data_IF_053092836017
#
_entry.id   IF_053092836017
#
_cell.length_a   1.000
_cell.length_b   1.000
_cell.length_c   1.000
_cell.angle_alpha   90.00
_cell.angle_beta   90.00
_cell.angle_gamma   90.00
#
_symmetry.space_group_name_H-M   'P 1'
#
loop_
_entity.id
_entity.type
_entity.pdbx_description
1 polymer ?
#
# COMPACT_ATOMS: atom_id res chain seq x y z
N UNK A 1 13.90 -31.29 20.46
CA UNK A 1 14.33 -31.36 19.22
C UNK A 1 13.23 -31.16 17.74
N UNK A 2 13.54 -30.49 17.27
CA UNK A 2 12.42 -30.30 16.34
C UNK A 2 12.95 -30.89 15.12
N UNK A 3 11.81 -31.95 14.42
CA UNK A 3 12.17 -32.96 13.36
C UNK A 3 12.53 -32.37 11.96
N UNK A 4 13.86 -32.60 12.08
CA UNK A 4 14.03 -32.39 10.95
C UNK A 4 12.87 -32.89 9.45
N UNK A 5 12.37 -32.06 9.20
CA UNK A 5 11.73 -32.25 7.76
C UNK A 5 12.20 -32.10 7.27
N UNK A 6 12.01 -33.90 6.09
CA UNK A 6 12.75 -33.84 5.27
C UNK A 6 12.30 -32.74 3.81
N UNK A 7 13.14 -32.30 3.17
CA UNK A 7 13.04 -31.44 2.28
C UNK A 7 12.19 -32.05 1.23
N UNK A 8 11.20 -31.17 1.11
CA UNK A 8 10.30 -31.40 -0.07
C UNK A 8 10.27 -31.37 -1.40
N UNK A 9 10.17 -32.05 -2.48
CA UNK A 9 10.53 -32.22 -3.84
C UNK A 9 10.92 -31.04 -4.84
N UNK A 10 11.88 -31.16 -5.17
CA UNK A 10 12.38 -30.37 -6.36
C UNK A 10 11.46 -30.35 -7.39
N UNK A 11 10.92 -30.02 -8.61
CA UNK A 11 9.99 -30.42 -9.67
C UNK A 11 11.07 -29.49 -10.33
N UNK A 12 11.62 -30.24 -11.50
CA UNK A 12 12.56 -30.13 -12.71
C UNK A 12 11.80 -29.22 -13.72
N UNK A 13 12.65 -28.83 -14.31
CA UNK A 13 11.93 -28.26 -15.80
C UNK A 13 10.67 -28.04 -16.32
N UNK A 14 10.36 -27.21 -14.78
CA UNK A 14 8.35 -26.60 -15.27
C UNK A 14 8.59 -25.41 -16.07
N UNK A 15 7.43 -25.99 -16.92
CA UNK A 15 6.46 -24.89 -17.51
C UNK A 15 6.07 -23.76 -16.74
N UNK A 16 5.96 -22.21 -16.64
CA UNK A 16 4.95 -21.62 -15.81
C UNK A 16 4.06 -21.19 -17.30
N UNK A 17 3.09 -21.56 -17.15
CA UNK A 17 1.43 -21.60 -17.80
C UNK A 17 0.97 -20.32 -17.73
N UNK A 18 0.36 -20.36 -16.69
CA UNK A 18 -0.08 -18.96 -16.40
C UNK A 18 0.11 -18.12 -15.47
N UNK A 19 -0.62 -16.94 -15.19
CA UNK A 19 -0.72 -16.26 -13.80
C UNK A 19 -1.83 -16.77 -13.03
N UNK A 20 -1.82 -16.80 -11.76
CA UNK A 20 -2.89 -16.61 -10.86
C UNK A 20 -2.90 -15.18 -9.74
N UNK A 21 -3.98 -15.00 -9.17
CA UNK A 21 -4.28 -13.90 -7.64
C UNK A 21 -2.87 -13.70 -7.28
N UNK A 22 -2.73 -12.33 -6.50
CA UNK A 22 -2.15 -11.79 -5.55
C UNK A 22 -0.52 -11.88 -5.89
N UNK A 23 -0.15 -11.53 -7.63
CA UNK A 23 1.37 -11.91 -7.54
C UNK A 23 1.82 -13.49 -7.85
N UNK A 24 0.96 -14.14 -8.20
CA UNK A 24 1.90 -15.35 -8.11
C UNK A 24 1.68 -15.80 -9.41
N UNK A 25 2.58 -16.96 -10.20
CA UNK A 25 2.37 -17.31 -11.71
C UNK A 25 1.85 -18.83 -11.24
N UNK A 26 1.56 -19.58 -12.65
CA UNK A 26 0.61 -21.01 -12.05
C UNK A 26 1.70 -22.21 -13.13
N UNK A 27 1.76 -23.11 -12.67
CA UNK A 27 2.38 -24.30 -13.45
C UNK A 27 1.25 -25.47 -13.05
N UNK A 28 1.15 -26.88 -13.80
CA UNK A 28 0.11 -27.45 -13.52
C UNK A 28 1.30 -29.10 -13.90
N UNK A 29 2.45 -29.58 -12.66
CA UNK A 29 2.90 -30.58 -12.49
C UNK A 29 1.96 -32.14 -12.15
N UNK A 30 1.36 -32.84 -13.35
CA UNK A 30 1.04 -34.03 -13.25
C UNK A 30 -0.78 -33.56 -12.69
N UNK A 31 -1.67 -33.94 -11.86
CA UNK A 31 -2.98 -33.51 -11.19
C UNK A 31 -2.50 -32.41 -10.34
N UNK A 32 -1.10 -31.97 -9.62
CA UNK A 32 -1.09 -30.31 -8.60
C UNK A 32 -0.65 -29.13 -9.43
N UNK A 33 -1.69 -27.99 -9.07
CA UNK A 33 -0.84 -26.45 -9.34
C UNK A 33 -0.30 -26.42 -8.17
N UNK A 34 0.80 -25.64 -9.22
CA UNK A 34 1.68 -24.93 -8.54
C UNK A 34 1.86 -23.52 -8.78
N UNK A 35 2.18 -22.97 -7.44
CA UNK A 35 1.88 -21.46 -7.09
C UNK A 35 3.40 -20.87 -7.15
N UNK A 36 3.87 -20.12 -8.38
CA UNK A 36 5.44 -19.67 -7.87
C UNK A 36 5.30 -18.34 -8.23
N UNK A 37 5.78 -17.47 -6.70
CA UNK A 37 5.76 -16.58 -6.88
C UNK A 37 7.29 -15.45 -8.08
N UNK A 38 6.71 -14.47 -8.98
CA UNK A 38 7.91 -13.38 -9.21
C UNK A 38 8.55 -14.19 -10.85
N UNK A 39 7.30 -15.36 -11.38
CA UNK A 39 7.32 -15.50 -12.55
C UNK A 39 6.60 -15.34 -13.55
N UNK A 40 6.90 -15.11 -14.82
CA UNK A 40 5.50 -14.97 -16.31
C UNK A 40 5.66 -16.27 -16.86
N UNK A 41 4.22 -16.55 -17.71
CA UNK A 41 4.09 -17.43 -18.52
C UNK A 41 5.16 -17.80 -19.55
N UNK A 42 5.58 -18.87 -19.78
CA UNK A 42 6.69 -19.65 -20.71
C UNK A 42 8.35 -19.27 -19.69
N UNK A 43 8.30 -19.18 -18.95
CA UNK A 43 9.12 -19.34 -18.09
C UNK A 43 9.51 -21.12 -18.25
N UNK A 44 10.69 -21.31 -18.11
CA UNK A 44 11.07 -22.84 -17.63
C UNK A 44 11.98 -22.86 -16.45
N UNK A 45 11.91 -23.28 -15.25
CA UNK A 45 12.24 -23.38 -14.27
C UNK A 45 12.27 -24.69 -13.05
N UNK A 46 13.27 -24.87 -12.39
CA UNK A 46 13.33 -25.72 -11.40
C UNK A 46 12.62 -24.85 -10.16
N UNK A 47 12.15 -25.82 -9.59
CA UNK A 47 11.12 -24.97 -8.48
C UNK A 47 11.38 -26.21 -6.85
N UNK A 48 11.91 -25.38 -6.26
CA UNK A 48 11.81 -25.98 -4.59
C UNK A 48 10.38 -26.03 -4.12
N UNK A 49 9.65 -26.81 -3.93
CA UNK A 49 8.69 -26.56 -2.98
C UNK A 49 8.72 -26.22 -1.97
N UNK A 50 8.05 -25.28 -1.42
CA UNK A 50 8.01 -25.34 0.10
C UNK A 50 6.82 -25.02 1.03
N UNK A 51 5.64 -25.45 0.64
CA UNK A 51 4.12 -26.19 0.91
C UNK A 51 3.57 -27.18 0.35
N UNK A 52 3.18 -27.98 0.46
CA UNK A 52 2.19 -29.10 0.07
C UNK A 52 1.08 -29.24 0.48
N UNK A 53 -0.05 -29.21 -0.42
CA UNK A 53 -1.61 -29.21 0.22
C UNK A 53 -1.75 -30.44 -0.56
N UNK A 54 -3.42 -30.97 -0.22
CA UNK A 54 -3.87 -31.98 -1.63
C UNK A 54 -4.00 -31.61 -2.77
N UNK A 55 -4.14 -30.54 -3.46
CA UNK A 55 -4.72 -30.30 -4.43
C UNK A 55 -3.63 -29.25 -5.71
N UNK A 56 -2.82 -28.38 -4.22
CA UNK A 56 -2.12 -27.63 -4.55
C UNK A 56 -0.68 -27.52 -3.87
N UNK A 57 0.52 -26.88 -4.51
CA UNK A 57 1.22 -26.25 -3.79
C UNK A 57 2.00 -25.09 -4.17
N UNK A 58 3.18 -24.63 -3.14
CA UNK A 58 3.75 -23.58 -3.47
C UNK A 58 5.11 -23.51 -3.17
N UNK A 59 6.07 -22.96 -4.09
CA UNK A 59 7.16 -23.58 -4.67
C UNK A 59 8.00 -22.19 -5.10
N UNK A 60 9.14 -21.99 -4.35
CA UNK A 60 10.08 -20.72 -5.01
C UNK A 60 10.74 -21.37 -6.33
N UNK A 61 11.99 -20.51 -6.92
CA UNK A 61 12.66 -20.86 -8.53
C UNK A 61 13.62 -20.86 -7.51
N UNK A 62 14.38 -22.24 -7.78
CA UNK A 62 15.99 -22.17 -7.66
C UNK A 62 16.88 -22.27 -8.61
N UNK A 63 16.14 -22.34 -9.98
CA UNK A 63 16.96 -22.01 -10.86
C UNK A 63 16.11 -21.53 -11.93
N UNK A 64 16.26 -20.79 -13.31
CA UNK A 64 16.05 -20.98 -14.57
C UNK A 64 16.82 -21.16 -15.47
N UNK A 65 16.00 -22.22 -15.86
CA UNK A 65 16.25 -22.63 -17.54
C UNK A 65 16.14 -21.72 -18.97
N UNK A 66 15.51 -21.61 -18.88
CA UNK A 66 14.70 -20.55 -19.80
C UNK A 66 14.14 -19.86 -19.59
N UNK A 67 14.51 -18.16 -19.41
CA UNK A 67 13.46 -17.14 -19.41
C UNK A 67 12.35 -16.61 -20.37
N UNK A 68 11.46 -16.25 -19.99
CA UNK A 68 10.39 -16.10 -20.80
C UNK A 68 10.69 -15.13 -22.07
N UNK A 69 10.15 -14.94 -22.91
CA UNK A 69 10.31 -13.41 -24.38
C UNK A 69 9.24 -12.25 -23.48
N UNK A 70 8.28 -12.93 -23.07
CA UNK A 70 7.40 -12.10 -22.15
C UNK A 70 8.12 -11.57 -21.46
N UNK A 71 9.18 -11.31 -20.40
CA UNK A 71 9.54 -11.51 -18.96
C UNK A 71 10.14 -9.66 -19.84
N UNK A 72 9.45 -9.05 -18.51
CA UNK A 72 9.99 -7.41 -18.49
C UNK A 72 11.31 -7.14 -17.28
N UNK A 73 12.01 -6.06 -17.39
CA UNK A 73 12.89 -6.16 -16.20
C UNK A 73 12.44 -5.29 -15.49
N UNK A 74 12.12 -5.32 -14.05
CA UNK A 74 11.74 -4.75 -13.41
C UNK A 74 12.42 -3.39 -12.54
N UNK A 75 11.69 -2.47 -12.96
CA UNK A 75 12.64 -1.13 -12.82
C UNK A 75 13.24 -1.28 -10.94
N UNK A 76 12.61 -1.74 -10.36
CA UNK A 76 12.77 -1.50 -9.08
C UNK A 76 13.81 -2.41 -8.73
N UNK A 77 15.18 -1.59 -8.05
CA UNK A 77 15.72 -2.34 -7.55
C UNK A 77 15.29 -3.57 -5.93
N UNK A 78 14.43 -3.14 -5.37
CA UNK A 78 14.01 -3.80 -4.21
C UNK A 78 13.05 -4.71 -4.92
N UNK A 79 12.38 -5.10 -6.29
CA UNK A 79 11.86 -6.09 -6.59
C UNK A 79 12.26 -7.62 -6.49
N UNK A 80 11.10 -8.45 -6.00
CA UNK A 80 11.58 -9.90 -5.11
C UNK A 80 11.46 -9.78 -3.63
N UNK A 81 12.36 -8.88 -3.78
CA UNK A 81 12.21 -8.80 -1.73
C UNK A 81 11.08 -8.17 -1.41
N UNK A 82 10.74 -6.72 -1.47
CA UNK A 82 9.91 -5.96 -1.31
C UNK A 82 8.65 -6.31 -1.33
N UNK A 83 7.80 -6.25 -0.52
CA UNK A 83 6.17 -7.23 -0.56
C UNK A 83 5.54 -6.13 -1.53
N UNK A 84 5.96 -4.97 -2.06
CA UNK A 84 5.17 -3.90 -2.27
C UNK A 84 4.45 -4.42 -4.02
N UNK A 85 5.39 -4.47 -4.65
CA UNK A 85 5.04 -4.60 -5.69
C UNK A 85 5.28 -6.51 -6.37
N UNK A 86 4.61 -6.85 -7.47
CA UNK A 86 4.67 -8.33 -7.45
C UNK A 86 4.89 -8.80 -8.94
N UNK A 87 4.20 -7.76 -9.46
CA UNK A 87 4.27 -8.06 -11.38
C UNK A 87 4.83 -7.09 -12.02
N UNK A 88 6.08 -6.20 -11.46
CA UNK A 88 7.34 -5.75 -12.36
C UNK A 88 7.70 -6.95 -13.50
N UNK A 89 8.02 -7.79 -13.28
CA UNK A 89 8.20 -8.94 -14.45
C UNK A 89 7.38 -9.10 -15.26
N UNK A 90 6.06 -8.68 -15.38
CA UNK A 90 5.45 -8.98 -16.36
C UNK A 90 4.89 -7.08 -17.06
N UNK A 91 4.66 -7.28 -18.80
CA UNK A 91 4.23 -6.31 -19.43
C UNK A 91 2.84 -5.77 -18.73
N UNK A 92 2.95 -4.54 -18.61
CA UNK A 92 1.77 -3.32 -18.28
C UNK A 92 0.02 -4.54 -18.79
N UNK A 93 0.47 -4.50 -20.09
CA UNK A 93 -0.71 -5.08 -21.21
C UNK A 93 -0.97 -6.17 -20.82
N UNK A 94 -0.19 -7.16 -20.42
CA UNK A 94 -0.23 -8.77 -19.85
C UNK A 94 -0.63 -8.73 -18.31
N UNK A 95 -0.13 -7.85 -17.70
CA UNK A 95 -1.01 -7.48 -16.07
C UNK A 95 -2.48 -7.21 -16.23
N UNK A 96 -3.30 -6.28 -16.76
CA UNK A 96 -4.44 -5.97 -17.21
C UNK A 96 -4.91 -7.30 -17.97
N UNK A 97 -4.45 -8.30 -18.86
CA UNK A 97 -5.68 -9.25 -19.49
C UNK A 97 -5.13 -10.27 -18.39
N UNK A 98 -4.29 -10.41 -17.09
CA UNK A 98 -4.35 -11.49 -16.06
C UNK A 98 -5.45 -10.93 -15.46
N UNK A 99 -5.39 -9.31 -14.72
CA UNK A 99 -6.63 -8.97 -13.80
C UNK A 99 -7.91 -9.33 -14.63
N UNK A 100 -8.39 -9.23 -16.25
CA UNK A 100 -9.50 -9.49 -16.78
C UNK A 100 -9.68 -11.08 -16.41
N UNK A 101 -9.13 -11.70 -16.65
CA UNK A 101 -9.13 -13.20 -16.19
C UNK A 101 -9.52 -13.54 -15.09
N UNK A 102 -8.70 -12.98 -14.18
CA UNK A 102 -9.63 -13.44 -12.97
C UNK A 102 -10.34 -13.05 -12.55
N UNK A 103 -10.89 -11.46 -12.82
CA UNK A 103 -12.49 -11.36 -12.52
C UNK A 103 -13.52 -12.00 -13.10
N UNK A 104 -13.36 -12.35 -14.08
CA UNK A 104 -14.49 -13.04 -15.50
C UNK A 104 -14.20 -14.74 -14.55
N UNK A 105 -13.29 -15.19 -14.34
CA UNK A 105 -13.18 -16.88 -14.15
C UNK A 105 -13.73 -16.70 -11.87
N UNK A 106 -13.57 -15.34 -11.75
CA UNK A 106 -13.92 -15.12 -10.44
C UNK A 106 -15.56 -15.50 -9.83
N UNK A 107 -16.07 -14.37 -11.27
CA UNK A 107 -17.20 -14.30 -11.47
C UNK A 107 -18.46 -15.53 -11.74
N UNK A 108 -17.87 -16.29 -12.98
CA UNK A 108 -18.38 -17.05 -13.27
C UNK A 108 -18.32 -18.33 -12.75
N UNK A 109 -17.08 -18.66 -12.47
CA UNK A 109 -16.31 -19.95 -11.45
C UNK A 109 -16.76 -20.28 -10.36
N UNK A 110 -16.66 -19.44 -9.54
CA UNK A 110 -17.09 -19.10 -7.79
C UNK A 110 -18.50 -18.99 -8.00
N UNK A 111 -18.49 -17.63 -8.65
CA UNK A 111 -20.05 -16.71 -8.78
C UNK A 111 -20.90 -17.44 -8.97
N UNK A 112 -21.02 -18.39 -10.07
CA UNK A 112 -21.51 -19.56 -11.05
C UNK A 112 -22.47 -17.84 -11.68
N UNK A 113 -21.85 -16.90 -11.86
CA UNK A 113 -22.89 -16.11 -12.52
C UNK A 113 -22.57 -16.20 -14.04
N UNK A 114 -23.63 -16.12 -14.80
CA UNK A 114 -23.25 -15.91 -16.24
C UNK A 114 -23.25 -14.43 -16.68
N UNK A 115 -22.03 -13.76 -17.27
CA UNK A 115 -21.73 -12.53 -17.42
C UNK A 115 -22.04 -12.28 -18.87
N UNK A 116 -22.85 -11.10 -18.79
CA UNK A 116 -22.94 -10.61 -20.23
C UNK A 116 -21.90 -10.50 -20.91
N UNK A 117 -21.55 -9.30 -22.29
CA UNK A 117 -20.31 -8.48 -22.67
C UNK A 117 -19.46 -8.02 -21.59
N UNK A 118 -18.34 -8.98 -21.37
CA UNK A 118 -17.36 -8.41 -20.43
C UNK A 118 -16.27 -7.21 -20.53
N UNK A 119 -16.40 -5.76 -20.11
CA UNK A 119 -16.11 -5.05 -20.44
C UNK A 119 -14.48 -4.86 -20.03
N UNK A 120 -13.04 -4.58 -20.59
CA UNK A 120 -12.03 -4.28 -20.61
C UNK A 120 -12.08 -3.76 -19.48
N UNK A 121 -10.85 -4.03 -18.52
CA UNK A 121 -10.05 -3.07 -17.16
C UNK A 121 -9.64 -2.62 -17.76
N UNK A 122 -9.69 -1.05 -17.42
CA UNK A 122 -9.53 0.21 -17.98
C UNK A 122 -7.83 0.32 -16.58
N UNK A 123 -6.66 0.51 -17.59
CA UNK A 123 -5.44 0.35 -17.13
C UNK A 123 -5.37 1.85 -16.25
N UNK A 124 -4.23 1.66 -15.56
CA UNK A 124 -4.08 3.18 -14.94
C UNK A 124 -3.32 4.09 -15.69
N UNK A 125 -3.91 4.98 -15.81
CA UNK A 125 -3.14 6.36 -16.40
C UNK A 125 -1.81 6.58 -16.38
N UNK A 126 -1.17 6.53 -14.83
CA UNK A 126 0.43 5.99 -14.80
C UNK A 126 0.73 4.66 -14.05
N UNK A 127 1.45 3.89 -14.41
CA UNK A 127 2.11 2.84 -13.90
C UNK A 127 3.27 2.94 -13.13
N UNK A 128 3.88 4.27 -12.55
CA UNK A 128 5.14 4.58 -11.93
C UNK A 128 4.45 6.32 -10.85
N UNK A 129 4.95 6.04 -9.89
CA UNK A 129 4.51 7.41 -9.41
C UNK A 129 2.87 7.94 -9.49
N UNK A 130 1.97 6.96 -9.16
CA UNK A 130 0.58 6.99 -9.05
C UNK A 130 0.17 7.06 -7.62
N UNK A 131 1.28 6.51 -6.51
CA UNK A 131 0.43 6.40 -4.70
C UNK A 131 0.78 7.86 -4.64
N UNK A 132 -0.13 8.36 -3.83
CA UNK A 132 -0.30 9.55 -3.07
C UNK A 132 0.10 9.26 -1.43
N UNK A 133 0.07 8.31 -0.95
CA UNK A 133 0.27 8.03 -0.01
C UNK A 133 1.19 6.33 0.69
N UNK A 134 2.20 6.74 1.19
CA UNK A 134 2.75 5.48 1.62
C UNK A 134 3.28 5.39 3.11
N UNK A 135 3.31 4.47 3.87
CA UNK A 135 3.59 4.19 5.13
C UNK A 135 5.18 3.52 5.19
N UNK A 136 5.76 3.56 5.72
CA UNK A 136 7.35 3.57 6.38
C UNK A 136 7.23 2.89 7.62
N UNK A 137 8.08 1.72 8.53
CA UNK A 137 8.56 1.32 9.16
C UNK A 137 9.93 1.66 9.42
N UNK A 138 9.87 1.74 11.11
CA UNK A 138 11.29 2.12 11.45
C UNK A 138 11.67 1.38 12.26
N UNK A 139 13.02 0.86 11.93
CA UNK A 139 13.39 -0.55 12.96
C UNK A 139 14.70 -0.74 13.19
N UNK A 140 15.32 -0.85 14.42
CA UNK A 140 16.75 -1.32 14.77
C UNK A 140 17.23 -2.41 14.36
N UNK A 141 15.96 -3.54 13.37
CA UNK A 141 16.32 -4.63 12.79
C UNK A 141 16.25 -4.39 11.42
N UNK A 142 17.22 -4.81 10.29
CA UNK A 142 17.36 -4.53 9.01
C UNK A 142 17.50 -5.98 8.37
N UNK A 143 16.77 -6.26 7.67
CA UNK A 143 16.37 -7.35 6.60
C UNK A 143 17.50 -7.56 6.06
N UNK A 144 18.45 -8.47 6.17
CA UNK A 144 19.68 -9.09 5.59
C UNK A 144 19.44 -10.05 4.42
N UNK A 145 19.87 -10.07 3.41
CA UNK A 145 19.66 -10.38 2.00
C UNK A 145 20.17 -12.00 2.54
N UNK A 146 19.99 -13.48 2.10
CA UNK A 146 20.72 -14.28 2.33
C UNK A 146 22.57 -14.33 1.45
N UNK A 147 22.26 -13.64 0.22
CA UNK A 147 23.37 -13.24 0.23
C UNK A 147 24.21 -12.56 1.06
N UNK A 148 23.89 -11.49 1.60
CA UNK A 148 24.95 -10.57 2.73
C UNK A 148 24.61 -11.61 3.55
N UNK A 149 24.05 -12.51 4.29
CA UNK A 149 24.20 -13.59 5.52
C UNK A 149 24.98 -14.78 4.96
N UNK A 150 25.35 -14.86 3.63
CA UNK A 150 26.59 -16.29 2.80
C UNK A 150 27.62 -15.40 3.11
N UNK A 151 28.04 -13.77 3.18
CA UNK A 151 29.01 -13.54 3.40
C UNK A 151 29.85 -13.50 4.75
N UNK A 152 29.14 -13.57 5.38
CA UNK A 152 29.91 -14.24 6.85
C UNK A 152 29.94 -12.88 7.34
N UNK A 153 30.43 -11.61 7.06
CA UNK A 153 30.40 -10.46 7.52
C UNK A 153 29.85 -9.86 8.75
N UNK A 154 30.07 -9.49 9.83
CA UNK A 154 29.53 -8.97 10.64
C UNK A 154 27.95 -7.80 10.12
N UNK A 155 26.98 -7.84 10.49
CA UNK A 155 25.74 -7.34 9.89
C UNK A 155 26.01 -5.62 10.52
N UNK A 156 26.23 -4.50 9.40
CA UNK A 156 26.73 -3.42 9.48
C UNK A 156 25.77 -2.64 9.49
N UNK A 157 25.35 -1.44 9.28
CA UNK A 157 24.09 -0.54 9.85
C UNK A 157 22.62 -1.74 9.88
N UNK A 158 22.39 -1.55 10.95
CA UNK A 158 20.78 -2.63 10.96
C UNK A 158 19.91 -1.45 11.76
N UNK A 159 19.66 -0.15 11.70
CA UNK A 159 18.53 0.68 11.71
C UNK A 159 18.18 0.78 10.21
N UNK A 160 17.15 0.62 9.92
CA UNK A 160 16.24 0.73 8.59
C UNK A 160 14.91 1.60 8.30
N UNK A 161 14.81 2.47 7.43
CA UNK A 161 13.13 2.58 7.23
C UNK A 161 12.89 2.38 6.26
N UNK A 162 12.03 1.57 6.22
CA UNK A 162 11.37 0.90 4.71
C UNK A 162 9.91 0.48 4.83
N UNK A 163 9.87 -1.08 4.43
CA UNK A 163 8.38 -1.87 4.40
C UNK A 163 9.26 -3.04 4.72
N UNK A 164 7.80 -3.97 5.64
CA UNK A 164 8.26 -4.88 6.52
C UNK A 164 8.00 -6.32 5.74
N UNK A 165 8.69 -7.61 5.90
CA UNK A 165 9.11 -8.43 4.71
C UNK A 165 7.60 -9.61 5.70
N UNK A 166 7.08 -9.86 3.97
CA UNK A 166 6.37 -10.98 4.68
C UNK A 166 6.70 -12.64 5.36
N UNK A 167 6.18 -12.54 6.12
CA UNK A 167 6.76 -13.18 7.58
C UNK A 167 7.56 -13.11 8.34
N UNK A 168 8.42 -11.89 8.28
CA UNK A 168 8.93 -11.27 9.13
C UNK A 168 8.40 -9.98 9.72
N UNK A 169 7.92 -9.95 10.69
CA UNK A 169 6.32 -8.68 11.18
C UNK A 169 8.04 -7.59 11.83
N UNK A 170 8.83 -8.46 12.26
CA UNK A 170 9.83 -7.58 13.29
C UNK A 170 10.74 -6.98 12.56
N UNK A 171 11.02 -7.02 11.31
CA UNK A 171 12.65 -6.80 10.16
C UNK A 171 11.86 -5.81 9.23
N UNK A 172 12.21 -4.60 8.77
CA UNK A 172 12.42 -3.40 8.25
C UNK A 172 13.42 -4.27 6.69
N UNK A 173 12.80 -4.35 5.59
CA UNK A 173 13.42 -3.79 4.05
C UNK A 173 13.90 -2.07 4.14
N UNK A 174 15.23 -2.07 4.52
CA UNK A 174 15.88 -0.60 3.95
C UNK A 174 15.50 -0.34 2.28
N UNK A 175 14.74 0.55 2.02
CA UNK A 175 14.50 1.29 0.78
C UNK A 175 14.54 2.56 0.63
N UNK A 176 16.03 2.81 -0.59
CA UNK A 176 16.62 3.41 -0.70
C UNK A 176 15.96 4.62 -2.19
N UNK A 177 14.82 3.89 -2.86
CA UNK A 177 13.73 4.26 -3.94
C UNK A 177 12.55 3.43 -4.03
N UNK A 178 11.82 3.86 -3.49
CA UNK A 178 10.23 3.94 -4.01
C UNK A 178 9.69 4.99 -5.28
N UNK A 179 9.25 3.65 -6.64
CA UNK A 179 9.16 4.07 -7.73
C UNK A 179 7.28 4.79 -7.80
N UNK A 180 6.65 3.72 -6.65
CA UNK A 180 5.36 4.03 -6.62
C UNK A 180 4.63 5.47 -6.17
N UNK A 181 5.65 6.50 -5.42
CA UNK A 181 5.19 7.89 -5.12
C UNK A 181 6.30 8.76 -5.77
N UNK A 182 6.24 10.03 -6.14
CA UNK A 182 7.34 11.14 -6.61
C UNK A 182 8.58 11.09 -5.31
N UNK A 183 9.47 11.75 -6.53
CA UNK A 183 10.82 11.28 -5.30
C UNK A 183 10.67 11.89 -3.92
N UNK A 184 10.48 13.08 -3.71
CA UNK A 184 10.30 14.19 -3.09
C UNK A 184 10.06 12.90 -1.75
N UNK A 185 9.33 12.11 -1.61
CA UNK A 185 8.78 11.24 -0.33
C UNK A 185 9.93 10.18 -0.38
N UNK A 186 10.98 9.86 -1.09
CA UNK A 186 12.34 9.12 -0.23
C UNK A 186 13.56 10.85 -0.36
N UNK A 187 13.46 11.40 -0.52
CA UNK A 187 13.96 12.58 0.03
C UNK A 187 14.05 12.55 1.56
N UNK A 188 12.52 12.94 1.28
CA UNK A 188 12.20 13.05 3.02
C UNK A 188 12.55 11.78 3.58
N UNK A 189 12.32 10.55 3.26
CA UNK A 189 12.73 9.24 4.00
C UNK A 189 13.84 8.89 4.42
N UNK A 190 14.93 9.55 3.10
CA UNK A 190 16.41 9.02 3.62
C UNK A 190 16.67 10.07 4.78
N UNK A 191 15.98 11.95 4.24
CA UNK A 191 16.79 13.00 5.60
C UNK A 191 16.14 12.50 6.85
N UNK A 192 15.03 11.38 6.72
CA UNK A 192 14.93 10.97 8.30
C UNK A 192 15.86 9.93 8.70
N UNK A 193 16.20 9.17 7.63
CA UNK A 193 17.09 8.20 8.30
C UNK A 193 18.31 8.60 8.49
N UNK A 194 19.11 9.60 7.46
CA UNK A 194 20.25 9.72 7.59
C UNK A 194 20.43 10.71 9.17
N UNK A 195 19.54 11.73 9.42
CA UNK A 195 19.83 12.51 10.58
C UNK A 195 19.05 11.88 11.60
N UNK A 196 18.54 10.58 11.83
CA UNK A 196 18.00 9.81 12.86
C UNK A 196 19.53 9.10 13.15
N UNK A 197 20.33 8.74 12.43
CA UNK A 197 21.94 7.69 12.38
C UNK A 197 22.23 9.00 12.96
N UNK A 198 22.59 10.09 12.02
CA UNK A 198 23.94 10.94 12.52
C UNK A 198 23.68 11.80 13.92
N UNK A 199 22.23 11.54 14.36
CA UNK A 199 22.06 12.44 15.74
C UNK A 199 22.05 11.06 16.94
N UNK A 200 22.03 9.87 16.05
CA UNK A 200 22.10 8.93 17.73
C UNK A 200 20.75 8.21 18.06
N UNK A 201 19.75 8.60 17.31
CA UNK A 201 17.97 8.48 17.34
C UNK A 201 18.11 6.84 17.77
N UNK A 202 17.41 6.38 18.54
CA UNK A 202 16.95 4.71 18.58
C UNK A 202 15.96 4.82 17.45
N UNK A 203 15.90 3.59 17.01
CA UNK A 203 14.83 3.00 16.28
C UNK A 203 13.97 1.95 16.72
N UNK A 204 13.01 1.95 16.51
CA UNK A 204 11.54 1.08 17.19
C UNK A 204 11.91 -0.02 16.97
N UNK A 205 12.23 -0.97 18.57
CA UNK A 205 12.18 -2.52 18.31
C UNK A 205 10.68 -2.91 18.66
N UNK A 206 10.22 -3.93 17.68
CA UNK A 206 8.97 -4.30 17.44
C UNK A 206 8.72 -5.20 18.78
N UNK A 207 9.94 -5.77 19.00
CA UNK A 207 9.63 -7.00 20.09
C UNK A 207 10.24 -6.68 21.66
N UNK A 208 11.00 -5.92 21.44
CA UNK A 208 11.26 -5.06 22.86
C UNK A 208 10.48 -4.05 23.57
N UNK A 209 9.60 -3.40 22.24
CA UNK A 209 8.83 -2.20 22.71
C UNK A 209 9.61 -1.02 22.79
N UNK A 210 10.64 -0.67 22.62
CA UNK A 210 11.63 0.60 22.74
C UNK A 210 12.51 1.11 21.79
N UNK A 211 12.41 2.37 21.48
CA UNK A 211 13.10 2.71 21.21
C UNK A 211 12.55 3.91 20.31
N UNK A 212 13.05 5.39 20.12
CA UNK A 212 12.40 6.05 19.67
C UNK A 212 11.63 6.52 18.57
N UNK A 213 12.22 6.11 16.91
CA UNK A 213 11.56 6.67 16.00
C UNK A 213 10.33 5.11 15.33
N UNK A 214 9.15 5.47 15.16
CA UNK A 214 8.74 3.76 14.71
C UNK A 214 8.35 4.19 13.14
N UNK A 215 7.78 4.85 12.85
CA UNK A 215 7.11 5.18 11.75
C UNK A 215 6.91 6.76 11.43
N UNK A 216 7.02 6.20 9.72
CA UNK A 216 6.93 7.72 8.67
C UNK A 216 5.80 7.61 7.57
N UNK A 217 4.61 8.47 7.67
CA UNK A 217 3.57 8.24 6.81
C UNK A 217 4.19 9.90 5.65
N UNK A 218 3.85 9.60 4.94
CA UNK A 218 3.47 10.30 3.51
C UNK A 218 2.59 10.61 2.67
N UNK A 219 2.08 11.63 2.49
CA UNK A 219 1.33 12.07 1.50
C UNK A 219 1.74 13.06 0.84
N UNK A 220 1.08 12.98 -0.40
CA UNK A 220 1.05 14.28 -1.15
C UNK A 220 -0.84 14.49 -2.00
N UNK A 221 -0.86 15.18 -2.74
CA UNK A 221 -2.05 15.83 -3.16
C UNK A 221 -1.74 16.27 -4.89
N UNK A 222 -2.80 15.92 -5.59
CA UNK A 222 -3.00 16.46 -6.99
C UNK A 222 -3.17 18.16 -6.91
N UNK A 223 -2.80 19.08 -5.16
CA UNK A 223 -3.06 20.17 -5.67
C UNK A 223 -1.37 20.88 -5.17
N UNK A 224 -0.52 20.01 -5.47
CA UNK A 224 0.58 19.93 -4.69
C UNK A 224 1.09 20.18 -2.81
N UNK A 225 0.15 20.11 -2.68
CA UNK A 225 0.39 19.95 -0.96
C UNK A 225 1.19 18.20 -0.51
N UNK A 226 1.67 18.54 0.77
CA UNK A 226 2.38 17.98 1.16
C UNK A 226 2.28 17.18 3.13
N UNK A 227 1.83 15.80 3.25
CA UNK A 227 1.74 15.81 4.62
C UNK A 227 3.00 14.79 5.09
N UNK A 228 3.53 15.12 6.17
CA UNK A 228 4.30 14.49 7.10
C UNK A 228 4.12 13.88 8.41
N UNK A 229 3.58 12.74 8.30
CA UNK A 229 3.10 12.51 9.98
C UNK A 229 4.62 11.56 10.23
N UNK A 230 5.38 11.58 11.30
CA UNK A 230 6.36 10.86 11.99
C UNK A 230 5.81 10.29 13.41
N UNK A 231 5.86 9.25 13.55
CA UNK A 231 5.25 8.34 14.68
C UNK A 231 6.77 8.06 15.89
N UNK A 232 6.85 8.40 16.91
CA UNK A 232 7.40 8.52 17.94
C UNK A 232 6.78 7.39 19.26
N UNK A 233 7.95 7.02 19.72
CA UNK A 233 7.57 6.25 21.10
C UNK A 233 8.61 6.56 22.44
N UNK A 234 8.09 7.49 23.10
CA UNK A 234 8.99 8.74 23.80
C UNK A 234 9.20 7.46 25.19
N UNK A 235 10.26 6.48 25.62
CA UNK A 235 10.55 5.95 26.54
C UNK A 235 11.93 6.55 27.66
N UNK A 236 12.34 7.50 27.02
CA UNK A 236 13.70 8.10 27.74
C UNK A 236 13.91 9.72 28.45
N UNK A 237 14.48 10.32 28.92
CA UNK A 237 14.11 11.52 29.22
C UNK A 237 14.52 11.70 28.27
N UNK A 238 14.71 13.19 27.44
CA UNK A 238 15.23 13.79 26.47
C UNK A 238 14.38 13.05 24.77
N UNK A 239 14.03 12.09 24.43
CA UNK A 239 13.05 12.17 23.66
C UNK A 239 12.15 12.57 22.78
N UNK A 240 11.35 13.72 23.42
CA UNK A 240 10.86 14.32 23.28
C UNK A 240 11.49 15.51 22.34
N UNK A 241 12.79 15.94 22.95
CA UNK A 241 13.27 16.84 22.46
C UNK A 241 14.23 16.35 20.95
N UNK A 242 14.81 15.35 21.61
CA UNK A 242 15.38 14.42 19.86
C UNK A 242 14.25 14.36 18.56
N UNK A 243 12.97 14.28 19.33
CA UNK A 243 11.98 13.94 18.30
C UNK A 243 11.50 15.51 17.95
N UNK A 244 11.31 16.27 18.73
CA UNK A 244 11.39 18.13 17.95
C UNK A 244 12.63 18.39 17.23
N UNK A 245 13.95 17.82 17.29
CA UNK A 245 14.67 17.95 16.52
C UNK A 245 15.05 17.78 15.24
N UNK A 246 14.56 16.66 15.36
CA UNK A 246 14.26 15.63 13.58
C UNK A 246 12.90 16.43 13.21
N UNK A 247 11.99 16.71 13.82
CA UNK A 247 10.58 17.59 12.96
C UNK A 247 11.62 18.87 12.66
N UNK A 248 12.07 19.90 13.35
CA UNK A 248 12.56 20.91 13.18
C UNK A 248 13.54 20.74 11.92
N UNK A 249 14.44 19.70 11.78
CA UNK A 249 14.87 19.44 10.13
C UNK A 249 14.52 19.26 9.19
N UNK A 250 13.20 18.94 9.41
CA UNK A 250 12.42 18.47 8.29
C UNK A 250 11.89 19.88 7.89
N UNK A 251 11.22 20.78 8.94
CA UNK A 251 10.85 21.74 8.16
C UNK A 251 11.25 22.68 7.76
N UNK A 252 12.78 22.50 8.06
CA UNK A 252 13.83 23.70 7.79
C UNK A 252 14.67 23.03 6.30
N UNK A 253 14.75 21.75 6.03
CA UNK A 253 15.21 21.20 4.72
C UNK A 253 14.10 20.87 3.65
N UNK A 254 12.88 21.20 4.25
CA UNK A 254 12.16 20.26 3.10
C UNK A 254 10.45 21.30 3.38
N UNK A 255 10.96 22.65 2.69
CA UNK A 255 9.90 23.82 2.68
C UNK A 255 8.35 23.82 2.02
N UNK A 256 9.16 22.91 1.12
CA UNK A 256 7.26 21.34 0.45
C UNK A 256 6.08 21.08 1.51
N UNK A 257 6.51 21.05 2.48
CA UNK A 257 6.08 20.15 3.13
C UNK A 257 4.53 20.91 4.07
N UNK A 258 3.48 21.15 3.50
CA UNK A 258 2.49 21.71 4.03
C UNK A 258 1.90 21.05 5.67
N UNK A 259 1.83 20.32 5.53
CA UNK A 259 1.37 19.94 6.57
C UNK A 259 2.51 18.75 7.22
N UNK A 260 3.21 19.63 8.88
CA UNK A 260 4.29 18.22 9.40
C UNK A 260 3.44 18.28 10.78
N UNK A 261 3.64 17.01 11.26
CA UNK A 261 2.53 15.88 12.00
C UNK A 261 3.69 14.97 12.64
N UNK A 262 3.04 14.46 13.70
CA UNK A 262 3.60 13.93 14.36
C UNK A 262 2.81 13.50 16.05
N UNK A 263 2.83 11.86 15.98
CA UNK A 263 2.10 11.20 17.32
C UNK A 263 2.92 10.39 17.93
N UNK A 264 2.74 10.96 19.18
CA UNK A 264 3.37 9.59 20.60
C UNK A 264 2.62 8.30 20.35
N UNK A 265 2.70 7.48 20.05
CA UNK A 265 2.15 6.29 20.13
C UNK A 265 2.81 5.15 20.90
N UNK A 266 2.57 4.77 22.04
CA UNK A 266 2.69 4.01 23.02
C UNK A 266 2.25 2.62 23.03
N UNK A 267 1.14 1.96 22.06
CA UNK A 267 0.95 0.66 21.74
C UNK A 267 2.08 0.03 20.90
N UNK A 268 1.24 -1.20 21.58
CA UNK A 268 1.82 -2.37 20.46
C UNK A 268 2.03 -2.66 19.44
N UNK A 269 0.98 -1.96 18.51
CA UNK A 269 0.87 -1.68 17.07
C UNK A 269 1.53 -0.55 16.23
N UNK A 270 1.14 -0.54 15.13
CA UNK A 270 1.91 0.55 14.71
C UNK A 270 0.56 1.84 14.15
N UNK A 271 -0.89 1.38 14.62
CA UNK A 271 -2.04 2.21 14.36
C UNK A 271 -2.07 3.40 15.09
N UNK A 272 -2.39 4.11 14.49
CA UNK A 272 -2.99 5.82 15.00
C UNK A 272 -4.15 6.18 15.08
N UNK A 273 -5.01 5.57 14.40
CA UNK A 273 -6.39 6.05 13.94
C UNK A 273 -7.43 6.78 15.62
N UNK A 274 -7.04 6.06 16.81
CA UNK A 274 -7.24 6.39 18.41
C UNK A 274 -6.21 7.61 18.98
N UNK A 275 -5.65 7.55 18.19
CA UNK A 275 -4.66 8.61 19.06
C UNK A 275 -4.56 10.04 18.55
N UNK A 276 -4.12 11.27 19.64
CA UNK A 276 -4.16 12.41 18.73
C UNK A 276 -3.33 12.93 17.88
N UNK A 277 -3.34 13.70 17.19
CA UNK A 277 -1.98 13.89 16.18
C UNK A 277 -1.98 15.15 16.27
N UNK A 278 -0.89 15.60 16.62
CA UNK A 278 -0.07 17.50 16.70
C UNK A 278 0.41 17.54 15.51
N UNK A 279 0.06 19.13 15.84
CA UNK A 279 0.54 19.32 14.50
C UNK A 279 1.99 20.35 14.83
N UNK A 280 3.07 20.32 13.82
CA UNK A 280 4.21 20.89 14.22
C UNK A 280 4.29 22.12 13.63
N UNK A 281 3.89 21.80 11.94
CA UNK A 281 4.13 23.05 11.26
C UNK A 281 2.93 22.84 10.21
N UNK A 282 2.87 24.06 9.94
CA UNK A 282 1.58 24.31 8.60
C UNK A 282 0.15 23.66 9.34
N UNK A 283 -0.71 23.04 8.70
CA UNK A 283 -2.07 22.44 8.44
C UNK A 283 -2.11 20.92 8.99
N UNK A 284 -3.02 20.63 9.57
CA UNK A 284 -3.35 19.56 10.27
C UNK A 284 -3.73 18.66 8.88
N UNK A 285 -3.86 18.75 7.69
CA UNK A 285 -4.66 18.13 6.64
C UNK A 285 -3.84 18.74 5.47
N UNK A 286 -4.56 18.01 4.31
CA UNK A 286 -4.27 18.71 2.86
C UNK A 286 -5.57 18.42 2.40
N UNK A 287 -5.76 18.93 1.00
CA UNK A 287 -6.76 18.95 0.04
C UNK A 287 -6.00 18.05 -0.94
N UNK A 288 -7.14 17.15 -1.64
CA UNK A 288 -7.35 16.47 -2.89
C UNK A 288 -8.37 17.22 -3.46
N UNK A 289 -8.25 17.13 -4.56
CA UNK A 289 -9.11 17.59 -5.55
C UNK A 289 -9.84 16.58 -6.73
N UNK A 290 -11.13 16.57 -7.50
CA UNK A 290 -11.53 15.22 -8.14
C UNK A 290 -13.03 15.74 -8.93
N UNK A 291 -12.46 16.30 -10.54
CA UNK A 291 -13.86 16.77 -11.08
C UNK A 291 -14.44 18.15 -10.28
N UNK A 292 -13.45 19.03 -9.78
CA UNK A 292 -14.24 20.48 -9.36
C UNK A 292 -14.49 20.58 -7.85
N UNK A 293 -14.02 19.04 -7.55
CA UNK A 293 -14.72 18.85 -6.02
C UNK A 293 -13.55 19.32 -5.09
N UNK A 294 -13.37 19.66 -3.84
CA UNK A 294 -12.30 19.64 -2.80
C UNK A 294 -12.74 18.66 -1.81
N UNK A 295 -11.45 18.18 -1.35
CA UNK A 295 -11.76 17.25 -0.51
C UNK A 295 -10.86 17.81 1.03
N UNK A 296 -10.97 17.72 2.30
CA UNK A 296 -10.26 17.87 3.03
C UNK A 296 -9.71 15.93 3.43
N UNK A 297 -8.74 15.89 3.53
CA UNK A 297 -7.68 14.71 3.97
C UNK A 297 -6.90 14.91 5.14
N UNK A 298 -7.06 13.69 6.22
CA UNK A 298 -6.43 14.60 7.31
C UNK A 298 -5.31 13.19 7.46
N UNK A 299 -4.71 12.88 8.41
CA UNK A 299 -4.03 12.19 8.12
C UNK A 299 -3.97 10.64 8.78
N UNK A 300 -5.53 10.76 9.37
CA UNK A 300 -6.18 9.18 9.98
C UNK A 300 -7.13 8.66 8.31
N UNK A 301 -7.77 10.07 7.71
CA UNK A 301 -8.61 9.70 6.80
C UNK A 301 -8.25 8.85 5.60
N UNK A 302 -9.24 7.46 5.46
CA UNK A 302 -8.92 6.98 4.47
C UNK A 302 -9.10 8.14 2.72
N UNK A 303 -8.34 8.05 1.89
CA UNK A 303 -8.21 8.36 0.65
C UNK A 303 -7.94 7.33 -0.50
N UNK A 304 -8.38 7.39 -1.64
CA UNK A 304 -7.76 6.67 -2.84
C UNK A 304 -6.47 6.96 -3.15
N UNK A 305 -5.40 5.50 -3.03
CA UNK A 305 -4.10 5.69 -3.33
C UNK A 305 -3.65 6.40 -4.36
N UNK A 306 -4.17 6.32 -5.65
CA UNK A 306 -4.50 6.78 -6.55
C UNK A 306 -5.33 7.48 -7.40
N UNK A 307 -4.81 8.84 -6.90
CA UNK A 307 -6.09 9.89 -7.74
C UNK A 307 -6.85 10.05 -8.89
N UNK A 308 -5.73 9.71 -10.15
CA UNK A 308 -6.50 9.65 -11.28
C UNK A 308 -7.05 8.38 -11.77
N UNK A 309 -6.38 7.36 -10.77
CA UNK A 309 -7.39 6.03 -11.23
C UNK A 309 -8.41 5.89 -10.45
N UNK A 310 -8.98 6.89 -9.05
CA UNK A 310 -10.23 7.03 -8.39
C UNK A 310 -11.04 7.93 -9.36
N UNK A 311 -10.15 8.84 -9.69
CA UNK A 311 -11.73 9.41 -11.16
C UNK A 311 -12.19 8.63 -11.83
N UNK A 312 -11.21 7.85 -12.28
CA UNK A 312 -11.95 7.02 -13.23
C UNK A 312 -12.66 5.97 -12.80
N UNK A 313 -12.37 5.20 -12.00
CA UNK A 313 -13.19 4.24 -10.87
C UNK A 313 -14.59 5.08 -11.09
N UNK A 314 -14.70 6.06 -10.27
CA UNK A 314 -15.83 7.09 -9.61
C UNK A 314 -16.86 7.53 -10.88
N UNK A 315 -16.27 7.65 -12.12
CA UNK A 315 -16.99 8.12 -13.45
C UNK A 315 -17.49 7.14 -13.90
N UNK A 316 -16.92 5.61 -14.06
CA UNK A 316 -17.59 4.47 -14.12
C UNK A 316 -18.73 4.09 -13.46
N UNK A 317 -18.54 4.04 -12.21
CA UNK A 317 -20.11 3.60 -11.24
C UNK A 317 -21.09 4.68 -11.68
N UNK A 318 -20.58 6.15 -11.43
CA UNK A 318 -21.91 7.20 -11.55
C UNK A 318 -22.37 6.99 -13.00
N UNK A 319 -21.58 6.72 -14.58
CA UNK A 319 -22.18 6.09 -15.77
C UNK A 319 -23.07 4.74 -15.04
N UNK A 320 -22.77 3.85 -14.51
CA UNK A 320 -23.70 2.87 -14.43
C UNK A 320 -24.94 3.21 -13.53
N UNK A 321 -24.50 4.04 -12.90
CA UNK A 321 -25.83 4.13 -11.62
C UNK A 321 -26.90 4.95 -12.57
N UNK A 322 -26.51 5.56 -13.93
CA UNK A 322 -27.62 6.04 -14.75
C UNK A 322 -28.35 7.58 -14.06
N UNK A 323 -27.18 7.98 -13.00
CA UNK A 323 -28.74 9.24 -12.46
C UNK A 323 -29.57 10.05 -13.44
N UNK A 324 -30.50 10.37 -13.17
CA UNK A 324 -31.33 11.80 -13.92
C UNK A 324 -31.65 12.93 -12.99
N UNK A 325 -31.01 12.52 -11.66
CA UNK A 325 -31.17 13.83 -10.88
C UNK A 325 -32.42 13.86 -10.38
N UNK A 326 -33.04 12.66 -9.91
CA UNK A 326 -34.33 12.13 -9.67
C UNK A 326 -34.53 10.88 -8.24
N UNK A 327 -33.04 10.33 -8.38
CA UNK A 327 -32.92 9.06 -7.45
C UNK A 327 -32.49 9.55 -6.09
N UNK A 328 -32.48 8.86 -5.03
CA UNK A 328 -31.82 8.96 -3.87
C UNK A 328 -30.67 7.78 -4.06
N UNK A 329 -29.52 8.16 -3.44
CA UNK A 329 -28.66 7.08 -3.66
C UNK A 329 -28.11 6.80 -2.55
N UNK A 330 -27.70 5.79 -1.75
CA UNK A 330 -27.08 5.12 -0.40
C UNK A 330 -25.96 4.90 -1.26
N UNK A 331 -24.82 5.31 -0.28
CA UNK A 331 -23.18 5.22 -0.47
C UNK A 331 -23.12 4.52 1.31
N UNK A 332 -23.20 3.10 0.49
CA UNK A 332 -22.85 1.88 2.13
C UNK A 332 -21.02 2.27 2.12
N UNK A 333 -20.73 2.37 2.96
CA UNK A 333 -19.33 2.61 4.00
C UNK A 333 -18.68 3.87 2.70
N UNK A 334 -18.78 5.06 2.72
CA UNK A 334 -19.29 6.30 2.84
C UNK A 334 -17.23 6.60 2.69
N UNK A 335 -16.89 6.37 3.81
CA UNK A 335 -15.78 7.16 4.51
C UNK A 335 -16.17 8.37 4.55
N UNK A 336 -15.09 9.10 4.35
CA UNK A 336 -15.05 10.45 4.26
C UNK A 336 -16.05 11.55 3.34
N UNK A 337 -16.77 10.39 2.82
CA UNK A 337 -17.90 11.32 1.72
C UNK A 337 -17.41 11.52 0.13
N UNK A 338 -16.63 10.34 -0.15
CA UNK A 338 -15.89 11.05 -1.31
C UNK A 338 -16.49 10.77 -2.30
N UNK A 339 -17.22 9.05 -2.56
CA UNK A 339 -18.26 8.40 -3.59
C UNK A 339 -19.37 9.87 -3.61
N UNK A 340 -20.11 9.63 -2.28
CA UNK A 340 -21.70 10.55 -2.02
C UNK A 340 -21.11 11.85 -2.98
N UNK A 341 -20.72 12.69 -2.38
CA UNK A 341 -20.07 13.75 -3.24
C UNK A 341 -20.12 14.01 -4.49
N UNK A 342 -18.96 13.28 -4.90
CA UNK A 342 -18.66 12.86 -6.81
C UNK A 342 -19.89 12.35 -7.34
N UNK A 343 -21.36 11.93 -6.62
CA UNK A 343 -22.34 11.85 -7.37
C UNK A 343 -23.45 12.53 -6.62
N UNK A 344 -23.58 13.40 -5.92
CA UNK A 344 -24.10 14.51 -5.42
C UNK A 344 -25.29 15.17 -6.12
N UNK A 345 -24.36 15.91 -7.08
CA UNK A 345 -24.57 16.76 -8.02
C UNK A 345 -25.71 16.15 -9.40
N UNK A 346 -25.47 14.83 -9.56
CA UNK A 346 -26.73 13.66 -10.49
C UNK A 346 -27.61 13.32 -10.39
N UNK A 347 -28.22 13.28 -8.20
CA UNK A 347 -28.86 12.79 -7.53
C UNK A 347 -29.97 14.13 -7.06
N UNK A 348 -31.13 13.60 -6.74
CA UNK A 348 -32.16 14.34 -5.62
C UNK A 348 -31.49 13.78 -4.53
N UNK A 349 -31.13 13.45 -3.71
CA UNK A 349 -30.41 12.62 -2.59
C UNK A 349 -29.37 11.58 -2.47
N UNK A 350 -28.28 12.08 -1.34
CA UNK A 350 -27.44 10.80 -1.11
C UNK A 350 -27.32 10.59 0.36
N UNK A 351 -27.35 9.38 0.17
CA UNK A 351 -27.55 9.25 2.01
C UNK A 351 -26.00 8.23 2.02
N UNK A 352 -24.82 8.52 3.02
CA UNK A 352 -23.70 8.30 3.10
C UNK A 352 -23.69 7.09 4.38
N UNK A 353 -23.19 6.33 4.83
CA UNK A 353 -23.73 5.27 6.10
C UNK A 353 -22.12 4.72 6.12
N UNK A 354 -21.44 5.05 7.76
CA UNK A 354 -20.27 4.74 7.45
C UNK A 354 -20.16 4.31 9.32
N UNK A 355 -19.26 3.20 9.46
CA UNK A 355 -18.93 2.58 11.21
C UNK A 355 -18.31 4.06 11.59
N UNK A 356 -17.39 4.62 11.09
CA UNK A 356 -16.38 5.19 11.94
C UNK A 356 -16.91 6.45 12.07
N UNK A 357 -17.21 7.51 13.41
CA UNK A 357 -17.65 8.71 13.44
C UNK A 357 -16.75 9.69 12.72
N UNK A 358 -15.66 9.56 12.96
CA UNK A 358 -14.62 11.02 12.55
C UNK A 358 -14.60 10.76 10.75
N UNK A 359 -15.02 9.66 10.78
CA UNK A 359 -15.33 9.93 8.78
C UNK A 359 -16.36 10.73 8.36
N UNK A 360 -17.50 10.32 9.66
CA UNK A 360 -18.46 10.95 8.83
C UNK A 360 -18.42 12.56 9.18
N UNK A 361 -18.31 13.20 10.24
CA UNK A 361 -17.74 14.71 10.55
C UNK A 361 -17.07 14.75 8.94
N UNK A 362 -15.68 14.68 9.18
CA UNK A 362 -15.11 14.55 7.89
C UNK A 362 -15.80 14.85 6.36
N UNK A 363 -16.73 14.03 6.19
CA UNK A 363 -17.91 13.66 5.03
C UNK A 363 -18.87 14.95 5.08
N UNK A 364 -19.23 15.31 6.20
CA UNK A 364 -19.98 16.51 6.55
C UNK A 364 -19.82 17.87 6.11
N UNK A 365 -17.78 17.98 6.44
CA UNK A 365 -17.21 19.11 5.83
C UNK A 365 -16.55 19.22 4.64
N UNK A 366 -16.62 17.77 4.18
CA UNK A 366 -16.42 17.61 2.71
C UNK A 366 -17.40 18.03 1.87
N UNK A 367 -19.02 18.08 2.33
CA UNK A 367 -20.06 18.48 1.63
C UNK A 367 -20.01 20.04 1.88
N UNK A 368 -19.65 20.97 2.64
CA UNK A 368 -19.83 22.11 3.02
C UNK A 368 -18.65 22.78 2.18
N UNK A 369 -17.45 22.37 2.23
CA UNK A 369 -16.52 23.14 1.10
C UNK A 369 -16.79 22.90 -0.13
N UNK A 370 -17.72 21.88 -0.63
CA UNK A 370 -18.20 21.67 -2.00
C UNK A 370 -19.55 22.33 -2.06
N UNK A 371 -20.02 23.41 -0.68
CA UNK A 371 -21.41 24.04 -1.03
C UNK A 371 -22.56 22.65 -1.58
N UNK A 372 -22.54 21.19 -1.51
CA UNK A 372 -23.32 20.58 -1.40
C UNK A 372 -23.92 20.47 -0.34
N UNK A 373 -25.80 20.49 -0.79
CA UNK A 373 -26.97 20.33 0.12
C UNK A 373 -27.53 19.48 0.52
N UNK A 374 -27.17 18.53 -0.80
CA UNK A 374 -28.62 17.25 -0.81
C UNK A 374 -27.88 16.27 -0.24
N UNK A 375 -26.82 15.84 0.27
CA UNK A 375 -25.89 14.67 1.02
C UNK A 375 -26.08 14.95 2.38
N UNK A 376 -26.72 13.13 2.95
CA UNK A 376 -26.99 13.70 4.62
C UNK A 376 -26.16 11.96 4.90
N UNK A 377 -25.53 12.50 6.40
CA UNK A 377 -24.13 11.21 6.79
C UNK A 377 -24.61 10.67 7.86
N UNK A 378 -24.72 9.11 8.44
CA UNK A 378 -25.13 8.93 9.27
C UNK A 378 -24.19 7.65 9.63
N UNK A 379 -23.29 8.47 11.14
CA UNK A 379 -22.99 7.05 12.03
C UNK A 379 -23.28 5.79 12.02
N UNK A 380 -22.73 4.36 11.79
CA UNK A 380 -23.78 2.48 11.89
C UNK A 380 -22.93 2.13 11.48
N UNK A 381 -23.50 0.66 11.98
CA UNK A 381 -23.30 -0.82 11.44
C UNK A 381 -24.52 -0.32 10.52
N UNK A 382 -23.91 -1.33 9.49
CA UNK A 382 -24.81 -1.54 7.94
C UNK A 382 -25.56 -3.11 8.46
N UNK A 383 -25.86 -3.95 9.56
CA UNK A 383 -26.59 -4.57 9.95
C UNK A 383 -28.16 -4.57 10.65
#
# INVERSE_FOLDING_TARGET
MARKKKPLPILENVTITDCAAEGKALARVNDMVVFVPFCVPGDVVDLQVRKKKHSYCEAEVIRFIKKSEVREEPFCQHFGICGGCKWQTLPYEKQLEMKQSQVFQQLTRIGKIELPEFSPILGSVKTREYRNKLEFGCSNKRWMTREEIATGEPAGEMRAIGFHITGAFDKILPIEKCHLMDNLQNEIRNSIRDYAISNGMTFFDLRQQVGLLRDVMVRNSNTGEWMVLVQFHYDVEGDEQRAMGLMQHLADTFPQITSLLYVNNQKCNDTFGDLDISVFKGNDHIFETMEGLKFKVGPKSFYQTNTEQAYHLYSVARKFAQLTGKEVVYDLYTGTGTIANFVAKEAAKVVGIEYVPEAIEDAKVNSEINSIDNTLFYAGDMK
#
